data_IF_500993166414
#
_entry.id   IF_500993166414
#
_cell.length_a   1.000
_cell.length_b   1.000
_cell.length_c   1.000
_cell.angle_alpha   90.00
_cell.angle_beta   90.00
_cell.angle_gamma   90.00
#
_symmetry.space_group_name_H-M   'P 1'
#
loop_
_entity.id
_entity.type
_entity.pdbx_description
1 polymer ?
#
# COMPACT_ATOMS: atom_id res chain seq x y z
N UNK A 1 30.61 -4.52 10.69
CA UNK A 1 29.52 -4.12 9.76
C UNK A 1 28.18 -3.93 10.54
N UNK A 2 27.63 -2.95 9.27
CA UNK A 2 26.67 -1.69 9.68
C UNK A 2 25.41 -2.84 9.23
N UNK A 3 24.85 -3.04 10.19
CA UNK A 3 23.92 -3.38 10.51
C UNK A 3 22.68 -2.84 10.00
N UNK A 4 21.49 -3.07 8.73
CA UNK A 4 20.66 -2.37 8.41
C UNK A 4 20.63 -1.15 7.50
N UNK A 5 21.12 -0.88 6.66
CA UNK A 5 21.59 0.41 6.18
C UNK A 5 21.32 -0.24 5.00
N UNK A 6 20.24 -1.06 4.36
CA UNK A 6 19.90 -1.44 3.17
C UNK A 6 19.92 -0.23 2.15
N UNK A 7 20.45 0.04 1.04
CA UNK A 7 20.77 1.24 -0.05
C UNK A 7 19.06 1.04 -0.20
N UNK A 8 18.64 2.74 -0.33
CA UNK A 8 17.36 3.13 -0.36
C UNK A 8 17.07 2.04 -2.04
N UNK A 9 15.94 1.53 -2.05
CA UNK A 9 15.38 1.58 -3.47
C UNK A 9 15.38 2.62 -4.09
N UNK A 10 15.74 1.89 -5.81
CA UNK A 10 15.47 2.50 -6.80
C UNK A 10 14.27 3.03 -7.51
N UNK A 11 13.52 4.13 -6.90
CA UNK A 11 12.11 4.89 -7.31
C UNK A 11 11.40 4.21 -8.61
N UNK A 12 12.41 3.97 -9.56
CA UNK A 12 11.81 3.16 -10.43
C UNK A 12 10.94 1.59 -10.47
N UNK A 13 11.78 1.31 -9.27
CA UNK A 13 11.08 -0.03 -8.54
C UNK A 13 9.81 -0.41 -7.82
N UNK A 14 9.64 1.18 -7.16
CA UNK A 14 8.36 1.27 -6.14
C UNK A 14 7.18 1.70 -6.71
N UNK A 15 6.23 1.35 -6.12
CA UNK A 15 4.64 1.68 -6.48
C UNK A 15 5.15 3.30 -5.56
N UNK A 16 3.41 4.32 -5.96
CA UNK A 16 3.44 5.43 -5.12
C UNK A 16 3.03 5.04 -4.29
N UNK A 17 3.15 6.11 -3.18
CA UNK A 17 3.11 6.40 -1.82
C UNK A 17 1.30 5.86 -1.24
N UNK A 18 1.25 4.82 -0.07
CA UNK A 18 -0.07 4.52 0.14
C UNK A 18 -0.41 5.29 0.72
N UNK A 19 -0.04 6.83 0.55
CA UNK A 19 -1.08 8.20 1.18
C UNK A 19 -1.64 8.88 -0.68
N UNK A 20 -1.00 8.30 -1.66
CA UNK A 20 -2.01 8.64 -2.89
C UNK A 20 -2.79 8.39 -3.23
N UNK A 21 -3.89 8.89 -4.01
CA UNK A 21 -5.19 8.60 -4.28
C UNK A 21 -5.68 7.77 -5.60
N UNK A 22 -7.02 7.33 -5.69
CA UNK A 22 -7.59 7.66 -7.02
C UNK A 22 -9.01 7.84 -6.82
N UNK A 23 -9.26 8.81 -7.39
CA UNK A 23 -10.82 9.67 -6.92
C UNK A 23 -10.85 9.12 -5.56
N UNK A 24 -10.02 9.68 -4.94
CA UNK A 24 -10.22 9.86 -3.46
C UNK A 24 -10.54 8.81 -2.65
N UNK A 25 -9.71 7.62 -3.38
CA UNK A 25 -9.65 6.57 -2.54
C UNK A 25 -7.54 6.13 -2.23
N UNK A 26 -7.33 6.30 -1.19
CA UNK A 26 -5.80 6.19 -0.49
C UNK A 26 -5.53 4.66 -0.94
N UNK A 27 -4.70 4.42 -1.24
CA UNK A 27 -3.77 3.43 -1.41
C UNK A 27 -4.12 2.45 -2.63
N UNK A 28 -5.13 3.01 -3.15
CA UNK A 28 -5.47 1.69 -4.07
C UNK A 28 -4.49 2.26 -5.88
N UNK A 29 -4.25 3.09 -5.50
CA UNK A 29 -3.01 3.38 -6.92
C UNK A 29 -1.95 2.69 -7.14
N UNK A 30 -1.53 2.67 -5.04
CA UNK A 30 -0.33 1.60 -4.91
C UNK A 30 -0.40 0.10 -5.02
N UNK A 31 -1.92 -0.52 -4.18
CA UNK A 31 -1.90 -1.55 -4.67
C UNK A 31 -2.18 -1.96 -6.25
N UNK A 32 -2.49 -1.22 -7.00
CA UNK A 32 -2.41 -1.59 -8.59
C UNK A 32 -0.65 -1.31 -9.05
N UNK A 33 -0.01 -0.20 -8.56
CA UNK A 33 1.27 -0.35 -9.19
C UNK A 33 1.89 -1.30 -8.74
N UNK A 34 1.60 -2.17 -7.94
CA UNK A 34 2.32 -3.68 -6.91
C UNK A 34 2.41 -4.72 -8.49
N UNK A 35 1.05 -4.55 -8.58
CA UNK A 35 0.31 -5.66 -9.68
C UNK A 35 1.47 -5.16 -10.86
N UNK A 36 1.14 -3.84 -11.41
CA UNK A 36 1.82 -3.72 -12.67
C UNK A 36 3.49 -4.04 -12.35
N UNK A 37 4.12 -3.55 -11.32
CA UNK A 37 5.54 -3.34 -11.23
C UNK A 37 6.02 -5.27 -11.19
N UNK A 38 4.94 -5.84 -10.61
CA UNK A 38 5.45 -7.09 -10.30
C UNK A 38 5.34 -8.42 -11.47
N UNK A 39 3.94 -7.53 -12.43
CA UNK A 39 3.83 -8.43 -13.62
C UNK A 39 5.23 -7.87 -14.88
N UNK A 40 5.98 -6.65 -14.46
CA UNK A 40 6.86 -6.39 -15.22
C UNK A 40 8.50 -6.74 -14.81
N UNK A 41 8.46 -7.86 -13.88
CA UNK A 41 9.76 -8.37 -13.28
C UNK A 41 10.45 -6.83 -12.40
N UNK A 42 9.59 -6.12 -12.21
CA UNK A 42 10.44 -4.46 -11.95
C UNK A 42 10.00 -4.04 -10.42
N UNK A 43 8.93 -5.08 -9.49
CA UNK A 43 9.34 -4.39 -8.39
C UNK A 43 10.22 -4.77 -7.11
N UNK A 44 10.05 -4.25 -6.26
CA UNK A 44 10.99 -3.93 -5.53
C UNK A 44 11.09 -5.52 -4.42
N UNK A 45 12.04 -6.26 -4.24
CA UNK A 45 11.57 -7.30 -3.77
C UNK A 45 11.49 -7.47 -2.43
N UNK A 46 11.26 -6.37 -1.46
CA UNK A 46 10.87 -6.13 -0.44
C UNK A 46 9.28 -6.32 -0.29
N UNK A 47 8.98 -5.81 -1.33
CA UNK A 47 7.35 -5.83 -1.34
C UNK A 47 6.26 -6.70 -2.19
N UNK A 48 7.27 -8.04 -2.43
CA UNK A 48 6.71 -9.00 -3.04
C UNK A 48 6.12 -10.01 -2.00
N UNK A 49 6.59 -10.47 -1.00
CA UNK A 49 5.67 -11.08 0.13
C UNK A 49 4.10 -10.49 0.48
N UNK A 50 3.98 -9.48 0.22
CA UNK A 50 2.80 -8.53 0.61
C UNK A 50 1.71 -8.14 -0.29
N UNK A 51 2.19 -9.11 -1.83
CA UNK A 51 1.14 -9.10 -2.59
C UNK A 51 -0.28 -9.59 -2.25
N UNK A 52 -1.56 -9.26 -2.15
CA UNK A 52 -2.49 -9.43 -2.04
C UNK A 52 -2.69 -9.16 -0.51
N UNK A 53 -1.91 -9.48 0.10
CA UNK A 53 -2.04 -9.44 1.86
C UNK A 53 -1.57 -8.22 2.23
N UNK A 54 -1.68 -7.87 3.75
CA UNK A 54 -1.89 -6.77 4.32
C UNK A 54 -2.96 -5.72 4.04
N UNK A 55 -2.49 -4.40 3.64
CA UNK A 55 -3.14 -3.30 2.79
C UNK A 55 -3.79 -3.80 1.79
N UNK A 56 -2.95 -4.44 0.90
CA UNK A 56 -3.55 -5.00 -0.07
C UNK A 56 -4.73 -5.92 0.09
N UNK A 57 -4.88 -6.79 0.94
CA UNK A 57 -6.33 -7.66 1.55
C UNK A 57 -7.06 -7.14 1.77
N UNK A 58 -6.91 -5.89 2.91
CA UNK A 58 -8.00 -5.15 3.60
C UNK A 58 -8.65 -4.31 2.34
N UNK A 59 -7.81 -3.60 1.76
CA UNK A 59 -8.74 -3.22 0.39
C UNK A 59 -9.51 -3.62 -0.21
N UNK A 60 -9.08 -4.81 -0.52
CA UNK A 60 -9.76 -6.11 -1.67
C UNK A 60 -10.84 -6.39 -1.11
N UNK A 61 -10.61 -6.89 0.96
CA UNK A 61 -12.01 -6.79 1.37
C UNK A 61 -13.20 -5.81 1.51
N UNK A 62 -12.22 -4.82 1.95
CA UNK A 62 -13.35 -3.41 1.85
C UNK A 62 -14.11 -3.13 0.85
N UNK A 63 -13.34 -3.69 -0.63
CA UNK A 63 -14.45 -3.40 -2.26
C UNK A 63 -15.20 -4.55 -2.27
N UNK A 64 -15.19 -5.72 -1.46
CA UNK A 64 -15.68 -6.78 -1.92
C UNK A 64 -15.11 -7.75 -2.98
N UNK A 65 -13.88 -7.36 -3.34
CA UNK A 65 -13.06 -8.15 -4.61
C UNK A 65 -12.63 -9.14 -4.50
N UNK A 66 -12.34 -9.84 -4.92
CA UNK A 66 -11.69 -10.95 -5.27
C UNK A 66 -9.91 -10.52 -5.70
N UNK A 67 -8.76 -10.79 -5.12
CA UNK A 67 -7.37 -10.57 -5.60
C UNK A 67 -6.99 -10.69 -6.71
N UNK A 68 -7.13 -12.02 -7.23
CA UNK A 68 -7.05 -12.57 -8.62
C UNK A 68 -7.40 -12.19 -9.56
N UNK A 69 -8.30 -11.92 -9.16
CA UNK A 69 -9.65 -11.29 -10.52
C UNK A 69 -9.44 -9.87 -10.91
N UNK A 70 -9.13 -8.91 -9.51
CA UNK A 70 -8.43 -7.56 -9.61
C UNK A 70 -6.87 -8.05 -10.60
N UNK A 71 -5.74 -8.80 -10.56
CA UNK A 71 -4.90 -8.73 -10.67
C UNK A 71 -5.11 -8.92 -12.44
N UNK A 72 -6.15 -9.85 -12.45
CA UNK A 72 -6.23 -10.46 -13.95
C UNK A 72 -6.90 -8.65 -14.87
N UNK A 73 -7.65 -8.11 -14.10
CA UNK A 73 -8.74 -6.95 -14.69
C UNK A 73 -7.32 -5.90 -14.92
N UNK A 74 -6.49 -5.83 -14.39
CA UNK A 74 -5.44 -4.29 -13.82
C UNK A 74 -4.44 -5.02 -14.80
N UNK A 75 -4.08 -6.27 -15.24
CA UNK A 75 -3.36 -6.49 -16.64
C UNK A 75 -3.67 -6.39 -18.04
N UNK A 76 -5.21 -6.37 -18.09
CA UNK A 76 -5.66 -5.88 -19.28
C UNK A 76 -5.69 -4.55 -19.69
N UNK A 77 -5.05 -3.51 -18.81
CA UNK A 77 -4.79 -1.97 -18.83
C UNK A 77 -6.03 -1.64 -18.63
N UNK A 78 -5.80 -0.18 -18.91
CA UNK A 78 -6.44 0.96 -18.65
C UNK A 78 -6.24 2.24 -17.37
N UNK A 79 -7.17 2.68 -17.34
CA UNK A 79 -6.32 3.55 -15.84
C UNK A 79 -6.29 3.17 -14.88
N UNK A 80 -6.30 3.52 -13.46
CA UNK A 80 -7.10 3.46 -12.35
C UNK A 80 -7.98 4.04 -12.25
N UNK A 81 -8.86 4.74 -12.35
CA UNK A 81 -10.12 5.40 -12.60
C UNK A 81 -10.82 4.36 -13.06
N UNK A 82 -10.74 3.43 -14.10
CA UNK A 82 -11.27 2.42 -14.76
C UNK A 82 -11.35 1.58 -14.29
N UNK A 83 -10.33 1.16 -13.75
CA UNK A 83 -10.27 -0.15 -12.60
C UNK A 83 -11.00 -0.11 -11.05
N UNK A 84 -11.08 1.16 -10.99
CA UNK A 84 -12.28 1.46 -9.88
C UNK A 84 -13.38 1.12 -10.14
N UNK A 85 -13.70 1.91 -10.98
CA UNK A 85 -15.36 1.82 -11.46
C UNK A 85 -15.44 0.22 -11.89
N UNK A 86 -14.78 -0.42 -12.32
CA UNK A 86 -14.84 -2.15 -12.87
C UNK A 86 -14.99 -2.55 -10.89
N UNK A 87 -14.33 -2.19 -9.96
CA UNK A 87 -14.40 -2.71 -9.03
C UNK A 87 -15.82 -2.31 -8.26
N UNK A 88 -16.64 -0.79 -8.83
CA UNK A 88 -17.88 -0.64 -8.05
C UNK A 88 -18.94 -1.65 -8.87
N UNK A 89 -18.42 -1.77 -10.36
CA UNK A 89 -19.67 -2.38 -10.89
C UNK A 89 -19.81 -3.50 -10.73
N UNK A 90 -18.91 -4.80 -9.92
CA UNK A 90 -18.78 -5.67 -8.98
C UNK A 90 -19.66 -6.14 -7.99
N UNK A 91 -19.56 -4.71 -7.56
CA UNK A 91 -19.91 -5.00 -6.60
C UNK A 91 -21.24 -3.90 -5.23
N UNK A 92 -20.71 -2.42 -5.60
CA UNK A 92 -21.33 -1.29 -5.02
C UNK A 92 -20.66 -0.20 -5.40
N UNK A 93 -21.14 1.41 -5.56
CA UNK A 93 -20.73 2.05 -5.71
C UNK A 93 -20.08 2.47 -4.20
N UNK A 94 -18.50 3.97 -4.46
CA UNK A 94 -18.47 3.96 -3.08
C UNK A 94 -18.58 5.15 -2.89
N UNK A 95 -19.37 5.48 -1.76
CA UNK A 95 -19.66 7.09 -1.41
C UNK A 95 -18.72 7.94 -0.53
N UNK A 96 -19.02 9.17 -0.42
CA UNK A 96 -18.28 9.88 0.12
C UNK A 96 -17.78 9.52 1.81
N UNK A 97 -18.82 8.82 2.33
CA UNK A 97 -18.28 8.38 3.72
C UNK A 97 -17.65 6.82 3.73
N UNK A 98 -17.41 6.13 2.60
CA UNK A 98 -16.78 5.10 2.41
C UNK A 98 -15.48 5.58 2.20
N UNK A 99 -15.11 6.64 1.42
CA UNK A 99 -13.59 6.82 0.86
C UNK A 99 -13.08 7.71 2.33
N UNK A 100 -13.84 8.68 3.13
CA UNK A 100 -13.74 9.04 4.11
C UNK A 100 -12.94 7.77 5.72
N UNK A 101 -13.69 6.85 5.92
CA UNK A 101 -13.76 5.88 6.86
C UNK A 101 -12.25 5.56 6.31
N UNK A 102 -11.59 4.57 4.76
CA UNK A 102 -11.42 4.09 4.26
C UNK A 102 -9.66 4.63 4.38
N UNK A 103 -9.75 6.24 4.15
CA UNK A 103 -8.75 7.11 3.99
C UNK A 103 -8.07 7.38 5.40
N UNK A 104 -9.16 7.46 6.58
CA UNK A 104 -8.63 7.79 8.12
C UNK A 104 -8.33 5.91 8.29
N UNK A 105 -9.04 5.08 8.03
CA UNK A 105 -8.03 3.68 8.38
C UNK A 105 -6.67 4.02 7.62
N UNK A 106 -6.28 4.35 6.81
CA UNK A 106 -5.15 4.26 5.70
C UNK A 106 -3.73 5.46 6.34
N UNK A 107 -4.75 6.55 6.57
CA UNK A 107 -3.64 7.38 7.91
C UNK A 107 -3.16 7.27 8.94
N UNK A 108 -4.01 6.18 9.49
CA UNK A 108 -4.03 6.18 11.09
C UNK A 108 -3.47 4.43 11.09
N UNK A 109 -3.26 3.59 10.23
CA UNK A 109 -3.13 2.11 10.58
C UNK A 109 -1.16 2.16 11.86
N UNK A 110 -1.32 1.41 12.46
CA UNK A 110 -0.40 1.29 12.98
C UNK A 110 -0.04 2.19 14.51
N UNK A 111 -1.04 3.16 14.90
CA UNK A 111 -1.25 4.20 15.64
C UNK A 111 -1.96 3.35 16.95
N UNK A 112 -1.90 3.28 17.35
CA UNK A 112 -2.67 2.37 18.79
C UNK A 112 -3.44 1.59 18.28
N UNK A 113 -3.55 0.59 17.53
CA UNK A 113 -4.22 -0.30 16.83
C UNK A 113 -3.35 -1.90 16.63
N UNK A 114 -4.10 -2.86 16.68
CA UNK A 114 -3.96 -4.01 16.43
C UNK A 114 -2.57 -4.31 15.15
N UNK A 115 -2.24 -2.96 14.53
CA UNK A 115 -0.50 -2.77 13.80
C UNK A 115 0.06 -2.30 14.85
N UNK A 116 0.03 -2.14 15.46
CA UNK A 116 1.06 -1.16 16.58
C UNK A 116 2.21 -2.00 16.73
N UNK A 117 2.29 -3.41 16.86
CA UNK A 117 3.02 -4.28 17.55
C UNK A 117 3.92 -4.36 15.99
N UNK A 118 3.16 -4.90 14.67
CA UNK A 118 3.97 -4.27 13.65
C UNK A 118 4.92 -3.63 12.96
N UNK A 119 4.56 -2.18 12.91
CA UNK A 119 5.24 -1.22 13.10
C UNK A 119 6.10 -1.41 13.40
N UNK A 120 6.04 -1.55 14.68
CA UNK A 120 7.67 -1.54 16.17
C UNK A 120 8.48 -2.33 15.21
N UNK A 121 8.19 -3.83 15.24
CA UNK A 121 8.94 -4.85 14.80
C UNK A 121 9.47 -4.39 13.31
N UNK A 122 8.64 -3.67 12.75
CA UNK A 122 9.15 -2.79 11.29
C UNK A 122 10.22 -1.89 11.65
N UNK A 123 10.36 -1.31 12.20
CA UNK A 123 10.93 -0.23 12.17
C UNK A 123 12.24 -0.87 13.30
N UNK A 124 12.33 -1.49 14.14
CA UNK A 124 13.54 -2.33 14.60
C UNK A 124 14.56 -3.19 13.56
N UNK A 125 14.01 -3.76 12.21
CA UNK A 125 14.02 -4.52 11.50
C UNK A 125 15.01 -4.09 10.25
N UNK A 126 14.71 -2.37 10.40
CA UNK A 126 14.90 -1.35 9.43
C UNK A 126 16.13 -0.33 10.32
N UNK A 127 15.94 -0.66 11.56
CA UNK A 127 17.41 0.41 11.95
C UNK A 127 16.47 1.65 13.01
N UNK A 128 15.15 1.80 12.38
CA UNK A 128 14.30 3.20 12.81
C UNK A 128 13.77 3.18 14.19
N UNK A 129 14.05 2.41 15.46
CA UNK A 129 13.47 2.46 16.58
C UNK A 129 13.88 3.39 17.25
N UNK A 130 14.52 4.21 16.72
CA UNK A 130 14.75 5.42 17.44
C UNK A 130 13.82 6.76 17.00
N UNK A 131 13.32 6.28 16.39
CA UNK A 131 12.03 7.08 15.38
C UNK A 131 10.99 7.20 15.87
N UNK A 132 10.87 7.98 16.99
CA UNK A 132 9.23 7.86 17.67
C UNK A 132 8.56 8.55 16.90
N UNK A 133 9.21 9.88 16.07
CA UNK A 133 7.40 10.32 15.06
C UNK A 133 7.08 9.31 14.42
N UNK A 134 7.75 7.80 13.96
CA UNK A 134 7.12 7.06 13.04
C UNK A 134 5.85 6.59 14.06
N UNK A 135 4.84 7.00 13.51
CA UNK A 135 4.05 6.42 14.38
C UNK A 135 2.97 5.74 13.55
N UNK A 136 2.62 5.85 12.42
CA UNK A 136 1.68 4.81 11.01
C UNK A 136 2.70 3.88 10.36
N UNK A 137 2.41 3.08 9.79
CA UNK A 137 2.49 2.08 8.90
C UNK A 137 3.22 3.19 7.46
N UNK A 138 2.10 3.89 7.25
CA UNK A 138 2.21 4.91 5.91
C UNK A 138 3.34 5.85 5.97
N UNK A 139 3.32 6.30 6.99
CA UNK A 139 5.10 7.28 8.01
C UNK A 139 6.08 6.37 7.11
N UNK A 140 6.25 5.02 7.94
CA UNK A 140 7.15 3.87 7.53
C UNK A 140 7.39 3.68 6.09
N UNK A 141 6.43 3.24 5.61
CA UNK A 141 7.03 3.15 4.49
C UNK A 141 7.34 4.18 3.46
N UNK A 142 6.67 5.45 3.69
CA UNK A 142 6.99 6.79 2.84
C UNK A 142 8.87 6.75 3.31
N UNK A 143 8.69 6.89 4.43
CA UNK A 143 10.36 6.63 5.20
C UNK A 143 11.45 5.81 4.14
N UNK A 144 11.07 4.29 4.59
CA UNK A 144 11.80 3.43 4.59
C UNK A 144 11.79 3.10 2.50
N UNK A 145 10.99 3.47 1.53
CA UNK A 145 11.02 3.86 0.47
C UNK A 145 11.94 5.50 0.04
N UNK A 146 11.90 6.22 1.00
CA UNK A 146 12.90 7.20 0.44
C UNK A 146 12.12 8.57 0.10
N UNK A 147 10.71 8.39 0.73
CA UNK A 147 9.87 9.79 -0.27
C UNK A 147 9.98 10.65 1.35
N UNK A 148 10.42 10.20 2.39
CA UNK A 148 10.41 11.01 3.68
C UNK A 148 11.73 10.91 3.97
N UNK A 149 12.37 12.08 4.90
CA UNK A 149 13.53 11.67 5.68
C UNK A 149 13.37 10.79 7.13
#
# INVERSE_FOLDING_TARGET
>A
MTCGMSAKPDPATLPCSPLDETAGLKYFPRMLGKIRLHAASKLWEDLHANLGKGSDGVLVDFLHINYDELKSRVLQGGSDEEILQWCQDQTRPLNDTDKLIWNHYVKTLGWNDHITAILAKRKADGGLSDRDDIQTITHYIDVDEGRLP
#
